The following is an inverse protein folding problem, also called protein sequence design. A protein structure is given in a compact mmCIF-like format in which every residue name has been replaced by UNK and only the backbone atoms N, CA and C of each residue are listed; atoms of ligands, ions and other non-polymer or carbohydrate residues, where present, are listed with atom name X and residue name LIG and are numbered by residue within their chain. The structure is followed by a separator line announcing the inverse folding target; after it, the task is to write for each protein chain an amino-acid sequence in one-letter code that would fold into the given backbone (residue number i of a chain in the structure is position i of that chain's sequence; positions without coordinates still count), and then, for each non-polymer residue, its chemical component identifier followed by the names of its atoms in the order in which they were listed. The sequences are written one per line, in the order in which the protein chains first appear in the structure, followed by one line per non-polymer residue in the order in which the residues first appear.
data_IF_089333186528
#
_entry.id   IF_089333186528
#
_cell.length_a   1.000
_cell.length_b   1.000
_cell.length_c   1.000
_cell.angle_alpha   90.00
_cell.angle_beta   90.00
_cell.angle_gamma   90.00
#
_symmetry.space_group_name_H-M   'P 1'
#
loop_
_entity.id
_entity.type
_entity.pdbx_description
1 polymer ?
#
# COMPACT_ATOMS: atom_id res chain seq x y z
N UNK A 1 -28.15 -27.46 -19.52
CA UNK A 1 -27.71 -28.24 -20.13
C UNK A 1 -25.54 -28.19 -19.77
N UNK A 2 -25.34 -28.55 -19.35
CA UNK A 2 -23.84 -28.60 -19.45
C UNK A 2 -23.22 -29.26 -20.09
N UNK A 3 -22.16 -28.57 -21.33
CA UNK A 3 -21.40 -29.38 -22.31
C UNK A 3 -20.22 -30.00 -21.40
N UNK A 4 -20.12 -30.97 -21.27
CA UNK A 4 -19.21 -32.09 -21.23
C UNK A 4 -17.74 -31.53 -21.75
N UNK A 5 -16.66 -30.48 -20.87
CA UNK A 5 -15.57 -30.05 -21.01
C UNK A 5 -14.65 -31.31 -21.80
N UNK A 6 -14.35 -30.86 -23.08
CA UNK A 6 -13.09 -31.56 -23.76
C UNK A 6 -11.85 -31.97 -22.98
N UNK A 7 -11.27 -33.01 -23.28
CA UNK A 7 -9.91 -32.94 -23.04
C UNK A 7 -8.96 -32.38 -22.99
N UNK A 8 -8.98 -31.51 -24.13
CA UNK A 8 -8.14 -30.29 -24.57
C UNK A 8 -8.14 -29.00 -23.74
N UNK A 9 -9.49 -28.71 -23.31
CA UNK A 9 -9.92 -27.61 -23.04
C UNK A 9 -9.94 -27.60 -21.33
N UNK A 10 -9.91 -28.77 -20.83
CA UNK A 10 -9.54 -28.93 -19.24
C UNK A 10 -7.66 -28.79 -18.99
N UNK A 11 -6.95 -29.47 -20.37
CA UNK A 11 -5.25 -29.23 -19.82
C UNK A 11 -5.26 -27.99 -19.32
N UNK A 12 -5.78 -26.77 -20.91
CA UNK A 12 -5.69 -25.77 -20.85
C UNK A 12 -6.00 -24.99 -19.53
N UNK A 13 -7.44 -25.27 -19.15
CA UNK A 13 -7.64 -24.82 -17.66
C UNK A 13 -6.77 -25.13 -16.62
N UNK A 14 -6.49 -26.05 -16.41
CA UNK A 14 -5.68 -25.95 -15.23
C UNK A 14 -4.16 -25.23 -15.43
N UNK A 15 -4.00 -25.69 -16.59
CA UNK A 15 -2.47 -24.40 -16.71
C UNK A 15 -3.31 -23.39 -16.97
N UNK A 16 -4.15 -22.26 -16.93
CA UNK A 16 -4.27 -21.02 -16.60
C UNK A 16 -4.46 -20.99 -14.88
N UNK A 17 -5.17 -21.97 -14.50
CA UNK A 17 -5.36 -21.90 -12.95
C UNK A 17 -4.07 -21.28 -12.45
N UNK A 18 -3.34 -22.84 -12.46
CA UNK A 18 -1.85 -22.98 -11.98
C UNK A 18 -1.04 -21.55 -12.31
N UNK A 19 -1.39 -21.07 -13.65
CA UNK A 19 -0.46 -20.09 -13.73
C UNK A 19 -1.21 -18.56 -13.11
N UNK A 20 -2.17 -18.59 -12.65
CA UNK A 20 -2.87 -17.22 -12.25
C UNK A 20 -3.46 -16.57 -12.99
N UNK A 21 -3.70 -17.07 -14.12
CA UNK A 21 -4.58 -16.38 -15.29
C UNK A 21 -6.08 -16.49 -15.74
N UNK A 22 -5.97 -15.43 -14.53
CA UNK A 22 -7.48 -15.42 -14.15
C UNK A 22 -8.80 -15.47 -15.46
N UNK A 23 -8.26 -14.31 -16.42
CA UNK A 23 -8.86 -14.21 -17.48
C UNK A 23 -9.05 -14.82 -18.41
N UNK A 24 -8.10 -15.56 -18.48
CA UNK A 24 -7.88 -16.98 -19.90
C UNK A 24 -8.58 -18.11 -19.02
N UNK A 25 -8.68 -18.23 -17.85
CA UNK A 25 -9.37 -19.31 -17.32
C UNK A 25 -11.19 -19.04 -17.09
N UNK A 26 -11.19 -17.77 -17.15
CA UNK A 26 -12.49 -17.25 -17.01
C UNK A 26 -13.14 -17.69 -18.34
N UNK A 27 -12.67 -17.51 -19.41
CA UNK A 27 -13.24 -17.64 -20.89
C UNK A 27 -13.39 -19.03 -21.19
N UNK A 28 -12.12 -19.82 -20.79
CA UNK A 28 -12.48 -21.33 -21.02
C UNK A 28 -13.60 -21.88 -19.67
N UNK A 29 -13.82 -21.54 -18.67
CA UNK A 29 -15.26 -22.27 -18.24
C UNK A 29 -16.22 -21.97 -18.38
N UNK A 30 -16.15 -20.38 -19.40
CA UNK A 30 -17.27 -19.75 -19.56
C UNK A 30 -18.15 -20.51 -21.18
N UNK A 31 -16.69 -20.83 -22.37
CA UNK A 31 -16.68 -21.59 -22.91
C UNK A 31 -17.30 -23.16 -23.13
N UNK A 32 -17.20 -23.34 -21.43
CA UNK A 32 -17.69 -24.84 -21.32
C UNK A 32 -19.03 -24.74 -20.65
N UNK A 33 -19.75 -23.74 -20.25
CA UNK A 33 -21.22 -23.29 -20.12
C UNK A 33 -21.38 -23.40 -18.55
N UNK A 34 -20.06 -23.36 -17.85
CA UNK A 34 -20.37 -23.30 -15.86
C UNK A 34 -19.57 -22.25 -15.63
N UNK A 35 -19.76 -21.97 -14.19
CA UNK A 35 -18.75 -20.52 -13.68
C UNK A 35 -17.37 -21.35 -13.21
N UNK A 36 -16.70 -20.26 -13.19
CA UNK A 36 -15.00 -20.91 -11.93
C UNK A 36 -15.41 -21.19 -10.68
N UNK A 37 -15.37 -22.38 -10.21
CA UNK A 37 -15.28 -22.85 -9.03
C UNK A 37 -14.63 -22.41 -8.27
N UNK A 38 -14.44 -22.26 -6.60
CA UNK A 38 -14.18 -21.46 -5.70
C UNK A 38 -12.64 -21.70 -5.49
N UNK A 39 -12.92 -23.16 -5.85
CA UNK A 39 -11.43 -24.34 -5.57
C UNK A 39 -10.31 -23.46 -6.60
N UNK A 40 -10.54 -23.20 -8.05
CA UNK A 40 -10.15 -22.73 -9.45
C UNK A 40 -9.74 -21.19 -8.96
N UNK A 41 -10.75 -20.75 -7.95
CA UNK A 41 -10.38 -19.00 -7.99
C UNK A 41 -9.26 -19.45 -7.03
N UNK A 42 -9.26 -20.02 -5.68
CA UNK A 42 -8.27 -20.05 -4.74
C UNK A 42 -7.03 -20.33 -5.38
N UNK A 43 -6.77 -21.29 -6.38
CA UNK A 43 -5.54 -21.73 -6.67
C UNK A 43 -5.12 -20.27 -7.61
N UNK A 44 -5.84 -19.95 -8.55
CA UNK A 44 -5.29 -18.83 -9.28
C UNK A 44 -4.60 -17.54 -8.23
N UNK A 45 -5.61 -17.63 -7.18
CA UNK A 45 -4.70 -16.32 -5.82
C UNK A 45 -3.75 -17.00 -5.42
N UNK A 46 -3.40 -17.81 -5.16
CA UNK A 46 -1.99 -18.79 -4.80
C UNK A 46 -1.16 -18.86 -5.50
N UNK A 47 -1.60 -18.84 -7.00
CA UNK A 47 -0.32 -18.92 -7.70
C UNK A 47 -0.22 -17.37 -8.13
N UNK A 48 -0.89 -16.23 -8.26
CA UNK A 48 -0.28 -14.83 -8.24
C UNK A 48 -0.34 -14.85 -6.93
N UNK A 49 0.13 -15.06 -5.87
CA UNK A 49 0.79 -14.37 -5.22
C UNK A 49 2.30 -14.93 -5.19
N UNK A 50 2.49 -16.52 -5.70
CA UNK A 50 3.37 -17.17 -5.57
C UNK A 50 4.60 -16.23 -6.56
N UNK A 51 3.84 -15.59 -7.71
CA UNK A 51 4.62 -14.83 -9.05
C UNK A 51 4.49 -13.68 -8.79
N UNK A 52 3.88 -12.90 -7.65
CA UNK A 52 3.79 -11.65 -7.45
C UNK A 52 2.72 -10.69 -8.40
N UNK A 53 1.76 -11.45 -9.19
CA UNK A 53 0.98 -10.94 -10.08
C UNK A 53 -0.52 -10.18 -8.66
N UNK A 54 -0.30 -9.18 -7.93
CA UNK A 54 -0.75 -8.80 -7.08
C UNK A 54 -2.17 -8.20 -7.52
N UNK A 55 -1.90 -7.67 -8.76
CA UNK A 55 -3.14 -7.04 -8.70
C UNK A 55 -4.32 -8.48 -9.53
N UNK A 56 -3.89 -9.58 -10.50
CA UNK A 56 -4.41 -10.19 -10.53
C UNK A 56 -5.39 -10.90 -9.71
N UNK A 57 -4.37 -11.30 -8.56
CA UNK A 57 -4.78 -11.33 -7.33
C UNK A 57 -6.03 -11.13 -6.42
N UNK A 58 -6.02 -9.17 -6.63
CA UNK A 58 -6.98 -8.50 -6.04
C UNK A 58 -8.53 -8.92 -6.50
N UNK A 59 -8.22 -8.76 -8.05
CA UNK A 59 -9.39 -9.11 -8.49
C UNK A 59 -9.70 -10.67 -8.57
N UNK A 60 -9.25 -11.97 -8.51
CA UNK A 60 -9.99 -13.20 -8.52
C UNK A 60 -9.96 -13.08 -7.43
N UNK A 61 -10.04 -12.70 -6.01
CA UNK A 61 -10.05 -12.29 -4.50
C UNK A 61 -11.54 -11.89 -4.34
N UNK A 62 -11.83 -10.80 -5.84
CA UNK A 62 -13.21 -10.28 -5.64
C UNK A 62 -14.85 -11.57 -6.06
N UNK A 63 -14.17 -12.24 -7.01
CA UNK A 63 -15.08 -13.51 -7.09
C UNK A 63 -14.70 -14.61 -6.58
N UNK A 64 -14.61 -14.15 -4.87
CA UNK A 64 -14.69 -15.37 -4.30
C UNK A 64 -16.59 -15.58 -3.40
N UNK A 65 -17.25 -16.49 -3.22
CA UNK A 65 -18.36 -16.61 -2.92
C UNK A 65 -18.14 -15.95 -1.18
N UNK A 66 -17.35 -16.31 -0.58
CA UNK A 66 -17.75 -15.76 1.10
C UNK A 66 -16.69 -15.25 1.37
N UNK A 67 -17.19 -14.57 2.31
CA UNK A 67 -16.74 -13.21 2.70
C UNK A 67 -15.30 -13.83 3.80
N UNK A 68 -15.32 -14.41 4.35
CA UNK A 68 -14.52 -14.96 5.62
C UNK A 68 -13.01 -15.35 4.50
N UNK A 69 -13.45 -16.04 3.10
CA UNK A 69 -12.38 -16.44 2.70
C UNK A 69 -11.33 -15.18 1.76
N UNK A 70 -12.40 -14.51 1.58
CA UNK A 70 -12.60 -12.99 0.99
C UNK A 70 -11.12 -12.27 1.58
N UNK A 71 -12.08 -12.25 2.96
CA UNK A 71 -10.97 -11.59 4.53
C UNK A 71 -9.66 -12.06 4.55
N UNK A 72 -9.28 -13.64 4.20
CA UNK A 72 -8.43 -14.12 4.51
C UNK A 72 -7.19 -13.45 3.73
N UNK A 73 -7.69 -13.78 2.39
CA UNK A 73 -6.74 -13.54 0.81
C UNK A 73 -6.66 -12.08 1.01
N UNK A 74 -7.33 -11.20 1.36
CA UNK A 74 -6.98 -9.59 1.29
C UNK A 74 -6.15 -9.23 2.61
N UNK A 75 -6.08 -10.05 3.58
CA UNK A 75 -5.36 -9.48 4.57
C UNK A 75 -3.69 -10.12 3.88
N UNK A 76 -3.48 -11.16 3.27
CA UNK A 76 -2.03 -11.89 2.75
C UNK A 76 -1.71 -10.99 1.65
N UNK A 77 -2.77 -10.26 0.79
CA UNK A 77 -2.73 -9.39 -0.50
C UNK A 77 -1.97 -8.25 0.13
N UNK A 78 -2.41 -7.41 1.40
CA UNK A 78 -2.38 -6.05 2.03
C UNK A 78 -0.55 -6.48 2.51
N UNK A 79 -0.35 -7.57 2.70
CA UNK A 79 1.24 -7.92 3.58
C UNK A 79 2.35 -7.91 2.03
N UNK A 80 1.53 -8.39 1.06
CA UNK A 80 2.52 -8.25 -0.10
C UNK A 80 2.71 -7.37 -0.71
N UNK A 81 1.91 -6.49 -0.81
CA UNK A 81 1.98 -5.26 -1.64
C UNK A 81 2.76 -4.36 -0.71
N UNK A 82 2.61 -4.64 0.58
CA UNK A 82 3.62 -3.55 1.60
C UNK A 82 4.97 -3.88 1.62
N UNK A 83 5.21 -5.30 1.45
CA UNK A 83 6.39 -5.96 1.13
C UNK A 83 7.68 -5.66 -0.11
N UNK A 84 6.20 -5.34 -1.27
CA UNK A 84 6.87 -4.84 -2.58
C UNK A 84 6.99 -3.19 -2.98
N UNK A 85 6.34 -2.58 -1.29
CA UNK A 85 6.15 -1.06 -1.49
C UNK A 85 4.59 -0.70 -2.66
N UNK A 86 4.13 -1.75 -2.56
CA UNK A 86 2.95 -1.10 -3.31
C UNK A 86 1.66 -0.32 -2.23
N UNK A 87 2.55 0.84 -1.98
CA UNK A 87 1.26 1.59 -0.62
C UNK A 87 -0.36 1.90 -1.31
N UNK A 88 -0.60 2.39 -2.28
CA UNK A 88 -1.80 2.44 -2.53
C UNK A 88 -2.80 1.05 -2.84
N UNK A 89 -1.85 0.72 -3.42
CA UNK A 89 -2.67 -0.91 -3.74
C UNK A 89 -2.88 -1.47 -1.96
N UNK A 90 -2.13 -1.38 -1.50
CA UNK A 90 -2.09 -1.72 -0.42
C UNK A 90 -3.07 -0.95 0.69
N UNK A 91 -3.54 0.15 0.36
CA UNK A 91 -4.19 0.65 1.14
C UNK A 91 -5.67 0.55 0.48
N UNK A 92 -5.86 0.38 -0.48
CA UNK A 92 -7.22 0.23 -1.46
C UNK A 92 -7.54 -1.34 -0.79
N UNK A 93 -6.59 -2.27 -0.72
CA UNK A 93 -7.17 -3.53 0.07
C UNK A 93 -7.24 -3.43 0.78
N UNK A 94 -6.88 -2.79 2.23
CA UNK A 94 -6.79 -2.62 3.55
C UNK A 94 -8.28 -1.92 3.62
N UNK A 95 -8.96 -0.83 3.01
CA UNK A 95 -10.33 -0.37 2.86
C UNK A 95 -11.29 -1.43 2.61
N UNK A 96 -11.27 -2.70 2.19
CA UNK A 96 -11.51 -3.33 1.56
C UNK A 96 -12.17 -4.37 2.34
N UNK A 97 -11.23 -4.27 3.75
CA UNK A 97 -11.24 -5.26 4.71
C UNK A 97 -12.29 -4.91 5.82
N UNK A 98 -13.45 -5.53 6.49
CA UNK A 98 -13.96 -5.32 7.60
C UNK A 98 -13.08 -4.41 8.56
N UNK A 99 -14.11 -2.68 8.56
CA UNK A 99 -13.46 -1.66 9.52
C UNK A 99 -13.71 -2.07 10.86
N UNK A 100 -12.86 -1.63 11.45
CA UNK A 100 -13.58 -1.32 13.20
C UNK A 100 -12.73 -3.08 13.72
N UNK A 101 -12.49 -3.84 12.78
CA UNK A 101 -12.15 -5.34 13.72
C UNK A 101 -10.77 -4.72 13.48
N UNK A 102 -9.80 -5.73 15.00
CA UNK A 102 -8.86 -5.67 15.46
C UNK A 102 -7.97 -6.06 13.94
N UNK A 103 -7.69 -7.33 12.76
CA UNK A 103 -6.74 -6.97 12.21
C UNK A 103 -6.72 -6.65 11.01
N UNK A 104 -7.99 -5.60 10.86
CA UNK A 104 -8.26 -4.37 9.81
C UNK A 104 -7.31 -3.26 10.45
N UNK A 105 -7.51 -2.99 11.74
CA UNK A 105 -6.31 -2.02 12.62
C UNK A 105 -4.68 -2.23 12.43
N UNK A 106 -4.49 -3.49 11.80
CA UNK A 106 -3.08 -4.04 12.65
C UNK A 106 -2.57 -3.84 11.31
N UNK A 107 -3.33 -4.27 9.71
CA UNK A 107 -3.25 -3.64 8.72
C UNK A 107 -2.63 -2.04 8.21
N UNK A 108 -3.40 -1.52 8.35
CA UNK A 108 -3.48 -0.12 8.83
C UNK A 108 -2.48 0.82 9.21
N UNK A 109 -2.18 0.17 10.95
CA UNK A 109 -0.91 0.49 11.34
C UNK A 109 0.68 -0.08 10.57
N UNK A 110 0.40 -1.18 9.82
CA UNK A 110 1.82 -1.54 9.45
C UNK A 110 1.81 -0.69 8.25
N UNK A 111 0.58 -0.61 7.72
CA UNK A 111 0.67 0.29 6.31
C UNK A 111 1.50 1.71 6.60
N UNK A 112 1.28 2.37 7.73
CA UNK A 112 1.22 3.95 8.55
C UNK A 112 3.16 3.22 8.43
N UNK A 113 3.56 2.61 9.24
CA UNK A 113 4.63 2.19 9.47
C UNK A 113 5.62 1.84 8.30
N UNK A 114 5.31 1.39 6.98
CA UNK A 114 5.64 1.00 5.67
C UNK A 114 5.65 2.18 5.64
N UNK A 115 5.12 3.37 5.21
CA UNK A 115 4.80 4.77 4.58
C UNK A 115 6.20 5.63 5.45
N UNK A 116 5.84 5.50 6.99
CA UNK A 116 7.16 6.20 7.91
C UNK A 116 8.52 6.16 7.45
N UNK A 117 9.00 4.41 7.41
CA UNK A 117 10.04 4.01 6.43
C UNK A 117 10.54 4.47 5.44
N UNK A 118 9.59 5.33 4.49
CA UNK A 118 9.96 5.61 3.13
C UNK A 118 9.82 6.81 2.98
N UNK A 119 9.55 7.62 4.09
CA UNK A 119 9.51 9.12 4.18
C UNK A 119 8.17 9.49 3.29
N UNK A 120 7.21 8.71 3.26
CA UNK A 120 6.06 9.00 2.21
C UNK A 120 5.04 9.65 3.36
N UNK A 121 4.85 10.81 3.57
CA UNK A 121 4.11 12.05 4.67
C UNK A 121 2.85 11.39 4.21
N UNK A 122 2.12 12.05 2.88
CA UNK A 122 0.83 11.71 2.58
C UNK A 122 0.29 10.60 2.84
N UNK A 123 0.86 9.70 2.00
CA UNK A 123 0.56 8.12 2.28
C UNK A 123 0.70 7.51 3.53
N UNK A 124 1.23 8.18 4.53
CA UNK A 124 0.92 7.98 5.93
C UNK A 124 -0.14 8.50 6.62
N UNK A 125 -0.25 9.82 6.42
CA UNK A 125 -1.32 10.42 6.69
C UNK A 125 -3.21 9.88 6.06
N UNK A 126 -2.93 9.59 4.85
CA UNK A 126 -4.25 8.74 4.25
C UNK A 126 -4.33 7.32 5.06
N UNK A 127 -3.30 6.70 5.09
CA UNK A 127 -3.40 5.43 6.35
C UNK A 127 -3.46 5.60 7.51
N UNK A 128 -3.19 6.97 8.13
CA UNK A 128 -3.82 7.08 10.16
C UNK A 128 -5.50 7.04 9.54
N UNK A 129 -6.18 8.18 8.43
CA UNK A 129 -7.01 8.23 7.95
C UNK A 129 -8.17 6.67 8.50
N UNK A 130 -7.52 5.76 7.96
CA UNK A 130 -7.92 4.54 8.06
C UNK A 130 -8.39 3.83 9.38
N UNK A 131 -7.27 3.99 10.20
CA UNK A 131 -7.74 3.92 11.95
C UNK A 131 -8.72 5.29 12.37
N UNK A 132 -9.09 6.19 11.84
CA UNK A 132 -9.90 7.34 11.97
C UNK A 132 -9.19 8.31 12.92
N UNK A 133 -8.15 8.52 12.65
CA UNK A 133 -7.29 9.22 13.80
C UNK A 133 -6.31 10.18 12.70
N UNK A 134 -5.37 11.65 12.86
CA UNK A 134 -4.34 12.23 12.04
C UNK A 134 -2.92 11.12 12.47
N UNK A 135 -2.04 11.56 11.75
CA UNK A 135 -1.30 11.03 12.38
C UNK A 135 -0.31 11.73 14.04
N UNK A 136 -0.03 11.00 14.47
CA UNK A 136 0.86 11.70 15.72
C UNK A 136 2.29 12.16 15.83
N UNK A 137 2.32 13.49 16.30
CA UNK A 137 3.19 14.33 16.34
C UNK A 137 5.17 13.42 16.05
N UNK A 138 4.89 12.18 16.90
CA UNK A 138 5.66 11.18 16.90
C UNK A 138 5.85 10.38 15.62
N UNK A 139 4.86 10.01 15.00
CA UNK A 139 5.25 9.36 13.55
C UNK A 139 5.59 10.57 12.34
N UNK A 140 5.07 11.66 12.64
CA UNK A 140 5.46 13.38 11.88
C UNK A 140 7.25 13.53 11.51
N UNK A 141 7.58 13.73 13.11
CA UNK A 141 9.03 13.77 13.50
C UNK A 141 9.76 12.23 12.90
N UNK A 142 9.11 11.12 13.14
CA UNK A 142 10.02 10.21 11.94
C UNK A 142 10.35 10.46 11.11
N UNK A 143 8.88 10.40 9.99
CA UNK A 143 9.18 11.40 8.77
C UNK A 143 10.36 11.82 8.11
N UNK A 144 10.24 13.06 9.44
CA UNK A 144 11.19 14.07 9.09
C UNK A 144 12.73 13.45 9.17
N UNK A 145 13.23 12.80 10.47
CA UNK A 145 13.65 12.69 10.30
C UNK A 145 14.96 11.18 9.21
N UNK A 146 13.88 10.67 8.66
CA UNK A 146 13.83 9.90 7.65
C UNK A 146 14.26 10.67 6.35
N UNK A 147 13.44 11.44 6.07
CA UNK A 147 13.91 11.94 5.02
C UNK A 147 15.14 13.10 5.43
N UNK A 148 15.44 13.99 6.32
CA UNK A 148 16.65 14.41 6.61
C UNK A 148 17.95 13.36 6.18
N UNK A 149 17.80 12.26 6.74
CA UNK A 149 18.56 10.86 6.76
C UNK A 149 18.74 10.73 5.08
N UNK A 150 17.98 10.67 4.29
CA UNK A 150 17.87 10.29 3.09
C UNK A 150 18.16 11.43 2.03
N UNK A 151 18.54 12.66 2.34
CA UNK A 151 18.85 13.84 2.16
C UNK A 151 17.37 14.92 1.08
N UNK A 152 16.03 14.28 1.71
CA UNK A 152 14.91 14.52 1.04
C UNK A 152 14.38 16.03 1.69
N UNK A 153 15.17 17.14 1.54
CA UNK A 153 15.29 18.57 2.45
C UNK A 153 13.51 18.77 2.12
N UNK A 154 13.01 18.71 1.08
CA UNK A 154 11.70 19.72 0.51
C UNK A 154 10.88 18.50 1.35
N UNK A 155 10.78 16.75 1.14
CA UNK A 155 9.97 15.88 1.87
C UNK A 155 9.67 16.17 3.45
N UNK A 156 10.95 16.96 4.18
CA UNK A 156 11.38 17.33 5.54
C UNK A 156 10.34 18.14 5.62
N UNK A 157 10.74 19.50 5.39
CA UNK A 157 9.71 21.01 4.46
C UNK A 157 8.15 20.59 5.17
N UNK A 158 7.57 19.87 4.48
CA UNK A 158 6.72 19.53 4.36
C UNK A 158 5.76 18.99 5.17
N UNK A 159 6.49 17.77 5.82
CA UNK A 159 6.28 17.56 7.21
C UNK A 159 6.55 17.98 8.22
N UNK A 160 7.14 18.97 8.80
CA UNK A 160 7.30 20.27 9.63
C UNK A 160 6.52 20.67 10.15
N UNK A 161 5.78 21.55 8.34
CA UNK A 161 4.13 21.94 8.81
C UNK A 161 3.28 21.34 9.43
N UNK A 162 3.65 20.20 9.83
CA UNK A 162 2.48 19.44 10.34
C UNK A 162 2.76 19.16 11.90
N UNK A 163 3.39 19.81 12.64
CA UNK A 163 4.45 19.67 14.06
C UNK A 163 4.04 20.98 14.78
N UNK A 164 3.34 20.69 15.74
CA UNK A 164 2.56 21.95 16.76
C UNK A 164 3.86 22.18 16.91
N UNK A 165 4.88 21.58 18.13
CA UNK A 165 5.83 22.08 18.78
C UNK A 165 6.80 23.22 17.83
N UNK A 166 6.85 24.47 18.15
CA UNK A 166 7.35 25.34 18.00
C UNK A 166 8.98 25.62 18.16
N UNK A 167 9.57 24.77 19.14
CA UNK A 167 10.82 24.32 19.39
C UNK A 167 11.61 23.16 18.31
N UNK A 168 10.52 22.15 18.27
CA UNK A 168 10.95 20.95 17.56
C UNK A 168 10.88 22.07 15.38
N UNK A 169 9.87 22.52 15.65
CA UNK A 169 10.11 22.95 13.90
C UNK A 169 11.36 23.50 13.56
N UNK A 170 12.20 24.99 14.52
CA UNK A 170 12.89 25.56 14.58
C UNK A 170 13.94 24.61 14.48
N UNK A 171 14.45 23.65 15.12
CA UNK A 171 15.39 22.82 15.26
C UNK A 171 15.81 22.18 13.79
N UNK A 172 14.93 21.61 13.48
CA UNK A 172 14.19 20.91 12.28
C UNK A 172 14.56 21.44 10.90
N UNK A 173 14.12 23.12 11.14
CA UNK A 173 14.19 24.00 9.14
C UNK A 173 15.76 24.10 9.82
N UNK A 174 16.61 24.20 10.91
CA UNK A 174 17.75 24.61 11.39
C UNK A 174 18.26 23.40 10.26
N UNK A 175 17.72 21.93 10.34
CA UNK A 175 18.81 20.85 9.78
C UNK A 175 18.61 20.81 8.48
N UNK A 176 17.74 21.01 8.36
CA UNK A 176 16.96 21.17 7.04
C UNK A 176 17.94 22.72 6.31
N UNK A 177 18.42 23.98 6.55
CA UNK A 177 18.79 24.57 5.79
C UNK A 177 20.40 24.60 5.29
N UNK A 178 20.65 23.68 6.58
CA UNK A 178 22.08 23.25 6.88
C UNK A 178 22.37 22.39 5.44
N UNK A 179 21.26 20.87 5.46
CA UNK A 179 21.28 20.26 4.34
C UNK A 179 21.23 21.01 3.02
N UNK A 180 20.42 21.95 2.89
CA UNK A 180 20.70 22.50 1.53
C UNK A 180 21.47 23.88 1.26
N UNK A 181 22.02 24.18 2.46
CA UNK A 181 24.01 24.78 1.79
C UNK A 181 24.87 23.86 1.37
N UNK A 182 25.03 22.81 1.78
CA UNK A 182 26.04 21.35 1.87
C UNK A 182 25.79 20.88 0.74
N UNK A 183 24.74 21.44 -0.19
CA UNK A 183 24.00 21.00 -1.53
C UNK A 183 24.24 21.78 -2.66
N UNK A 184 24.54 23.29 -1.72
CA UNK A 184 24.36 24.31 -2.87
C UNK A 184 23.34 24.85 -3.41
N UNK A 185 22.13 24.46 -2.70
CA UNK A 185 20.68 24.59 -3.17
C UNK A 185 20.51 26.15 -2.37
N UNK A 186 21.01 27.24 -2.86
CA UNK A 186 20.55 28.34 -1.95
C UNK A 186 19.25 28.92 -1.72
N UNK A 187 18.37 29.19 -3.40
CA UNK A 187 16.81 29.30 -3.20
C UNK A 187 15.97 28.77 -1.92
N UNK A 188 16.16 27.75 -2.09
CA UNK A 188 15.89 26.35 -1.41
C UNK A 188 16.39 26.83 0.10
N UNK A 189 17.46 27.19 0.51
CA UNK A 189 18.01 27.38 1.80
C UNK A 189 17.11 28.77 2.10
N UNK A 190 17.12 29.85 0.89
CA UNK A 190 16.53 31.31 1.61
C UNK A 190 15.31 30.91 1.53
N UNK A 191 14.89 30.13 1.14
CA UNK A 191 12.84 29.82 1.51
C UNK A 191 12.51 29.19 2.82
N UNK A 192 13.47 27.91 2.97
CA UNK A 192 13.35 28.05 4.75
C UNK A 192 13.92 28.64 5.94
N UNK A 193 14.88 29.41 5.08
CA UNK A 193 15.24 30.57 6.33
C UNK A 193 13.74 31.71 6.67
N UNK A 194 13.12 32.06 5.54
CA UNK A 194 11.65 32.68 5.31
C UNK A 194 10.80 31.95 6.51
N UNK A 195 10.87 30.60 6.37
CA UNK A 195 9.48 29.88 6.78
C UNK A 195 10.42 29.86 8.67
N UNK A 196 11.56 29.50 9.01
CA UNK A 196 12.04 29.87 10.26
C UNK A 196 11.80 30.69 10.75
N UNK A 197 12.67 32.34 10.14
CA UNK A 197 11.95 33.35 10.66
C UNK A 197 10.41 33.52 11.16
N UNK A 198 9.50 33.21 10.14
CA UNK A 198 7.79 33.03 10.65
C UNK A 198 7.41 32.13 11.76
N UNK A 199 8.17 31.03 12.05
CA UNK A 199 8.17 30.39 13.26
C UNK A 199 8.64 30.80 14.45
N UNK A 200 9.80 31.73 14.76
CA UNK A 200 10.21 32.31 15.96
C UNK A 200 8.85 33.47 16.31
#
# INVERSE_FOLDING_TARGET
MERKMKSGDRIMLEFFVQNGLLYEAQQAVKASGRNMFPEELEMIIRACFKKGLLFVAKEAIGFLPGESEKNFYLRMLSISCLKKDLLDVAREVIELLPQGKKKTLYHAKLLINTCIKNGKLDEAAQAAKLLGRDLAQEEVEKIIMICLKNRWPSEASNAIKLLHDKEARICYYEKILTVYLEEGLFESARTVAQELNCAE
#
